data_IF_673128523979
#
_entry.id   IF_673128523979
#
_cell.length_a   1.000
_cell.length_b   1.000
_cell.length_c   1.000
_cell.angle_alpha   90.00
_cell.angle_beta   90.00
_cell.angle_gamma   90.00
#
_symmetry.space_group_name_H-M   'P 1'
#
loop_
_entity.id
_entity.type
_entity.pdbx_description
1 polymer ?
#
# COMPACT_ATOMS: atom_id res chain seq x y z
N UNK A 1 17.54 3.30 7.79
CA UNK A 1 16.55 3.55 7.06
C UNK A 1 16.48 2.98 5.39
N UNK A 2 15.54 1.35 5.57
CA UNK A 2 16.13 1.11 4.81
C UNK A 2 15.17 1.56 3.13
N UNK A 3 15.82 2.04 2.63
CA UNK A 3 15.09 2.48 1.18
C UNK A 3 14.15 1.74 -0.03
N UNK A 4 13.26 1.88 -0.18
CA UNK A 4 12.47 1.33 -1.28
C UNK A 4 12.66 1.29 -2.26
N UNK A 5 13.53 0.20 -3.17
CA UNK A 5 13.87 0.19 -4.70
C UNK A 5 12.53 0.23 -5.64
N UNK A 6 12.61 1.04 -6.63
CA UNK A 6 11.68 0.60 -8.04
C UNK A 6 11.02 -0.41 -8.22
N UNK A 7 11.93 -1.40 -7.71
CA UNK A 7 11.54 -2.97 -8.33
C UNK A 7 10.95 -3.85 -7.19
N UNK A 8 10.90 -3.56 -5.98
CA UNK A 8 10.07 -3.79 -4.85
C UNK A 8 8.63 -3.76 -5.43
N UNK A 9 8.03 -4.91 -4.85
CA UNK A 9 6.51 -4.90 -4.91
C UNK A 9 6.12 -4.69 -3.82
N UNK A 10 5.05 -3.84 -3.76
CA UNK A 10 3.64 -3.28 -3.08
C UNK A 10 2.60 -4.03 -2.75
N UNK A 11 2.41 -4.42 -1.98
CA UNK A 11 0.88 -5.39 -1.74
C UNK A 11 -0.11 -4.41 -0.88
N UNK A 12 -1.45 -4.92 -1.14
CA UNK A 12 -2.56 -4.26 -0.17
C UNK A 12 -3.26 -5.45 0.20
N UNK A 13 -3.71 -5.84 0.94
CA UNK A 13 -4.87 -6.63 1.26
C UNK A 13 -6.38 -6.27 0.87
N UNK A 14 -6.78 -7.28 0.16
CA UNK A 14 -7.86 -6.53 -0.30
C UNK A 14 -9.59 -7.03 0.69
N UNK A 15 -10.27 -6.69 0.06
CA UNK A 15 -12.06 -7.28 0.84
C UNK A 15 -12.85 -7.56 0.09
N UNK A 16 -13.45 -8.69 -0.59
CA UNK A 16 -14.14 -9.67 -1.47
C UNK A 16 -13.60 -9.10 -2.45
N UNK A 17 -12.18 -8.85 -3.21
CA UNK A 17 -11.62 -8.86 -4.27
C UNK A 17 -11.44 -7.12 -4.42
N UNK A 18 -12.05 -6.30 -3.26
CA UNK A 18 -11.88 -5.02 -3.70
C UNK A 18 -10.77 -4.09 -2.97
N UNK A 19 -10.09 -3.15 -3.07
CA UNK A 19 -9.52 -2.39 -2.52
C UNK A 19 -10.62 -1.59 -1.07
N UNK A 20 -10.33 -2.04 -0.22
CA UNK A 20 -11.25 -1.27 0.82
C UNK A 20 -10.51 0.52 1.74
N UNK A 21 -10.73 1.38 1.13
CA UNK A 21 -10.31 1.90 1.95
C UNK A 21 -11.10 2.72 3.01
N UNK A 22 -10.23 2.66 4.27
CA UNK A 22 -11.26 2.66 5.57
C UNK A 22 -11.69 4.34 5.47
N UNK A 23 -12.43 5.29 6.27
CA UNK A 23 -12.76 6.27 6.85
C UNK A 23 -11.58 7.23 7.12
N UNK A 24 -10.86 6.54 8.06
CA UNK A 24 -9.98 7.01 8.46
C UNK A 24 -8.61 6.90 7.85
N UNK A 25 -8.32 6.06 6.28
CA UNK A 25 -7.55 6.10 5.07
C UNK A 25 -7.80 7.61 4.39
N UNK A 26 -8.83 8.46 4.71
CA UNK A 26 -9.11 9.40 3.50
C UNK A 26 -8.90 10.76 4.45
N UNK A 27 -8.70 11.33 3.37
CA UNK A 27 -8.90 13.05 3.46
C UNK A 27 -9.76 13.92 2.94
N UNK A 28 -10.83 14.64 3.40
CA UNK A 28 -12.03 14.92 3.13
C UNK A 28 -12.07 16.24 2.35
N UNK A 29 -12.66 16.22 0.50
CA UNK A 29 -12.13 17.07 0.15
C UNK A 29 -12.96 16.56 -1.52
N UNK A 30 -12.88 17.58 -2.39
CA UNK A 30 -13.37 17.32 -3.69
C UNK A 30 -12.78 15.92 -4.98
N UNK A 31 -11.47 15.41 -3.85
CA UNK A 31 -10.66 14.65 -4.67
C UNK A 31 -10.71 13.20 -3.84
N UNK A 32 -11.15 13.02 -2.70
CA UNK A 32 -11.16 11.95 -1.84
C UNK A 32 -9.44 11.29 -2.02
N UNK A 33 -8.92 12.03 -1.53
CA UNK A 33 -7.57 11.33 -1.45
C UNK A 33 -7.34 10.23 -0.34
N UNK A 34 -6.52 9.59 -0.53
CA UNK A 34 -5.62 8.54 0.69
C UNK A 34 -5.06 8.74 1.27
N UNK A 35 -4.92 8.88 2.65
CA UNK A 35 -3.94 8.96 3.64
C UNK A 35 -3.64 7.58 4.20
N UNK A 36 -2.43 7.72 4.68
CA UNK A 36 -1.94 6.41 5.57
C UNK A 36 -2.65 5.33 5.39
N UNK A 37 -2.51 4.65 4.12
CA UNK A 37 -3.52 3.65 3.57
C UNK A 37 -1.98 2.60 3.83
N UNK A 38 -2.58 1.62 4.66
CA UNK A 38 -1.35 0.10 4.86
C UNK A 38 -1.02 -0.39 3.68
N UNK A 39 0.60 -0.65 3.07
CA UNK A 39 0.76 -1.60 2.34
C UNK A 39 1.96 -2.15 2.69
N UNK A 40 1.97 -3.52 1.78
CA UNK A 40 3.91 -4.14 2.60
C UNK A 40 4.52 -4.12 1.18
N UNK A 41 5.85 -4.68 1.61
CA UNK A 41 6.49 -4.16 0.27
C UNK A 41 7.93 -4.36 0.56
N UNK A 42 8.53 -5.63 0.00
CA UNK A 42 9.53 -6.46 -0.24
C UNK A 42 10.00 -6.20 -1.71
N UNK A 43 11.82 -6.94 -1.71
CA UNK A 43 12.41 -6.96 -2.81
C UNK A 43 11.30 -8.40 -3.62
N UNK A 44 10.58 -8.88 -3.63
CA UNK A 44 9.74 -10.11 -3.67
C UNK A 44 8.05 -9.80 -3.92
N UNK A 45 7.38 -10.44 -4.59
CA UNK A 45 5.75 -10.67 -4.11
C UNK A 45 5.84 -11.50 -3.48
N UNK A 46 5.97 -12.53 -3.20
CA UNK A 46 6.12 -13.84 -2.31
C UNK A 46 6.49 -13.82 -1.06
N UNK A 47 7.72 -12.13 -0.79
CA UNK A 47 7.90 -11.67 0.70
C UNK A 47 6.66 -10.55 1.16
N UNK A 48 6.75 -10.32 -0.14
CA UNK A 48 5.65 -8.86 0.22
C UNK A 48 4.02 -9.44 0.92
N UNK A 49 3.23 -10.38 -0.06
CA UNK A 49 2.83 -11.47 0.47
C UNK A 49 2.38 -12.10 1.94
N UNK A 50 3.66 -12.60 2.14
CA UNK A 50 4.05 -13.04 3.45
C UNK A 50 4.18 -12.17 4.73
N UNK A 51 4.56 -10.68 4.40
CA UNK A 51 4.41 -9.77 5.54
C UNK A 51 2.88 -9.22 5.73
N UNK A 52 2.24 -9.47 4.61
CA UNK A 52 0.56 -9.46 4.38
C UNK A 52 0.01 -10.39 5.43
N UNK A 53 0.36 -11.44 5.11
CA UNK A 53 -0.31 -12.87 5.90
C UNK A 53 0.37 -13.03 7.29
N UNK A 54 0.93 -12.35 7.75
CA UNK A 54 1.50 -11.95 9.20
C UNK A 54 0.19 -11.33 9.59
N UNK A 55 -0.12 -10.67 9.09
CA UNK A 55 -1.28 -9.22 9.78
C UNK A 55 -2.40 -9.65 9.74
N UNK A 56 -2.94 -10.45 8.32
CA UNK A 56 -4.06 -10.32 7.89
C UNK A 56 -4.14 -11.90 7.20
N UNK A 57 -4.11 -13.13 7.95
CA UNK A 57 -4.21 -14.38 7.41
C UNK A 57 -5.45 -14.88 5.93
N UNK A 58 -4.75 -15.11 5.26
CA UNK A 58 -5.53 -15.22 3.85
C UNK A 58 -6.67 -14.32 3.02
N UNK A 59 -5.87 -13.00 3.51
CA UNK A 59 -6.26 -12.27 2.82
C UNK A 59 -6.00 -12.08 1.35
N UNK A 60 -6.91 -11.74 0.59
CA UNK A 60 -6.72 -11.75 -1.16
C UNK A 60 -6.20 -10.44 -1.26
N UNK A 61 -5.30 -10.28 -2.12
CA UNK A 61 -4.15 -8.94 -2.17
C UNK A 61 -4.35 -9.04 -3.38
N UNK A 62 -3.89 -7.34 -4.08
CA UNK A 62 -3.61 -6.58 -4.76
C UNK A 62 -2.22 -6.54 -4.88
N UNK A 63 -1.51 -6.62 -6.22
CA UNK A 63 0.29 -6.35 -6.22
C UNK A 63 0.57 -5.45 -6.92
N UNK A 64 1.64 -4.57 -6.98
CA UNK A 64 2.13 -3.78 -8.01
C UNK A 64 3.50 -3.49 -7.64
N UNK A 65 4.46 -2.76 -8.42
CA UNK A 65 5.91 -2.25 -8.38
C UNK A 65 5.64 -1.04 -7.70
N UNK A 66 6.97 -0.44 -6.90
CA UNK A 66 6.99 0.65 -6.22
C UNK A 66 7.52 1.60 -7.16
N UNK A 67 8.23 1.83 -8.19
CA UNK A 67 8.28 2.12 -9.51
C UNK A 67 7.36 2.46 -10.43
N UNK A 68 6.43 2.16 -10.46
CA UNK A 68 4.94 2.28 -10.78
C UNK A 68 4.24 3.21 -10.64
N UNK A 69 4.57 3.65 -9.06
CA UNK A 69 3.62 4.50 -8.46
C UNK A 69 4.40 5.29 -8.05
N UNK A 70 5.48 5.26 -7.73
CA UNK A 70 6.04 6.87 -7.12
C UNK A 70 6.50 8.06 -7.94
N UNK A 71 5.94 7.65 -9.59
CA UNK A 71 6.02 8.80 -10.17
C UNK A 71 4.30 9.71 -10.34
N UNK A 72 3.33 9.24 -9.72
CA UNK A 72 2.42 9.84 -9.17
C UNK A 72 2.72 10.79 -7.87
N UNK A 73 2.18 12.14 -9.05
CA UNK A 73 2.71 13.88 -8.42
C UNK A 73 2.88 13.96 -6.62
N UNK A 74 1.99 13.28 -6.06
CA UNK A 74 1.11 13.71 -4.70
C UNK A 74 1.78 11.96 -4.07
N UNK A 75 2.18 11.42 -4.43
CA UNK A 75 2.28 9.82 -3.46
C UNK A 75 3.45 9.96 -2.75
N UNK A 76 3.38 9.67 -1.56
CA UNK A 76 4.20 9.35 -0.30
C UNK A 76 3.89 8.01 0.03
N UNK A 77 5.65 7.54 0.41
CA UNK A 77 5.71 5.88 1.28
C UNK A 77 6.22 6.58 2.51
N UNK A 78 6.21 6.05 3.23
CA UNK A 78 6.74 6.26 5.11
C UNK A 78 6.80 4.81 5.89
N UNK A 79 7.76 4.27 6.10
CA UNK A 79 7.43 3.50 7.09
C UNK A 79 7.40 3.73 8.16
N UNK A 80 6.05 2.93 8.42
CA UNK A 80 5.26 2.77 9.65
C UNK A 80 6.43 2.77 11.04
N UNK A 81 6.82 3.66 11.05
CA UNK A 81 7.59 3.59 12.53
C UNK A 81 6.96 3.15 13.62
N UNK A 82 5.80 2.93 14.12
CA UNK A 82 4.97 2.38 14.97
C UNK A 82 4.81 1.19 15.21
N UNK A 83 5.57 -0.02 14.89
CA UNK A 83 5.86 -1.16 15.35
C UNK A 83 6.90 -1.93 14.59
N UNK A 84 8.32 -1.73 14.26
CA UNK A 84 9.12 -2.89 14.23
C UNK A 84 9.27 -3.70 13.00
N UNK A 85 8.10 -3.70 12.46
CA UNK A 85 7.03 -4.45 11.51
C UNK A 85 7.98 -4.51 9.82
N UNK A 86 8.93 -4.82 9.89
CA UNK A 86 9.84 -5.18 8.11
C UNK A 86 9.02 -5.43 7.63
N UNK A 87 8.53 -4.43 6.25
CA UNK A 87 8.08 -4.58 5.50
C UNK A 87 6.67 -4.45 5.29
N UNK A 88 6.22 -3.09 6.44
CA UNK A 88 5.07 -2.24 6.63
C UNK A 88 5.27 -0.90 6.11
N UNK A 89 4.43 -0.38 5.44
CA UNK A 89 4.81 0.91 5.03
C UNK A 89 2.88 1.59 5.18
N UNK A 90 3.24 2.66 4.63
CA UNK A 90 2.22 3.76 4.77
C UNK A 90 2.49 4.74 3.46
N UNK A 91 0.77 4.63 2.73
CA UNK A 91 1.16 5.63 1.84
C UNK A 91 0.03 6.32 0.97
N UNK A 92 0.60 7.54 1.21
CA UNK A 92 -0.54 8.72 1.09
C UNK A 92 -0.85 9.33 -0.10
N UNK A 93 -1.40 10.43 -0.60
CA UNK A 93 -1.91 11.55 -1.46
C UNK A 93 -2.16 10.50 -3.04
N UNK A 94 -2.59 9.88 -2.53
CA UNK A 94 -3.19 9.26 -4.40
C UNK A 94 -4.81 9.29 -4.21
N UNK A 95 -5.60 9.27 -5.28
CA UNK A 95 -6.82 9.20 -5.14
C UNK A 95 -7.47 7.82 -4.77
N UNK A 96 -8.54 7.53 -4.39
CA UNK A 96 -9.49 6.38 -3.94
C UNK A 96 -9.63 5.77 -5.16
N UNK A 97 -10.02 6.25 -6.29
CA UNK A 97 -9.81 5.55 -7.48
C UNK A 97 -8.67 4.87 -8.27
N UNK A 98 -7.63 5.54 -8.22
CA UNK A 98 -5.79 5.34 -8.51
C UNK A 98 -5.64 4.29 -7.44
N UNK A 99 -6.08 3.98 -6.44
CA UNK A 99 -5.34 2.97 -4.98
C UNK A 99 -6.32 1.64 -5.84
N UNK A 100 -7.56 1.92 -5.92
CA UNK A 100 -8.41 0.82 -6.72
C UNK A 100 -7.58 0.22 -8.17
N UNK A 101 -7.85 1.24 -9.08
CA UNK A 101 -6.85 0.59 -10.33
C UNK A 101 -5.55 0.52 -10.60
N UNK A 102 -4.71 1.00 -9.11
CA UNK A 102 -3.62 -0.13 -8.70
C UNK A 102 -3.37 -1.29 -8.27
N UNK A 103 -4.48 -1.49 -7.25
CA UNK A 103 -4.19 -2.60 -6.33
C UNK A 103 -5.60 -3.52 -6.95
N UNK A 104 -6.73 -3.40 -7.50
CA UNK A 104 -7.73 -4.21 -7.97
C UNK A 104 -6.93 -5.37 -9.34
#
# INVERSE_FOLDING_TARGET
MDEIEDNWYIVRGLKNGKVEVSNDERVMGDQEVVANMSVYAAPSKDEAVKYLHNHRPNAEYGATQYGKIKRLSNFKIVSDSTGGNKGHYLISGITIDKAKNIFS
#
